data_IF_265901968357
#
_entry.id   IF_265901968357
#
_cell.length_a   1.000
_cell.length_b   1.000
_cell.length_c   1.000
_cell.angle_alpha   90.00
_cell.angle_beta   90.00
_cell.angle_gamma   90.00
#
_symmetry.space_group_name_H-M   'P 1'
#
loop_
_entity.id
_entity.type
_entity.pdbx_description
1 polymer ?
#
# COMPACT_ATOMS: atom_id res chain seq x y z
N UNK A 1 -11.44 28.17 38.67
CA UNK A 1 -11.72 27.83 37.16
C UNK A 1 -10.61 27.40 36.71
N UNK A 2 -10.10 26.62 36.31
CA UNK A 2 -8.92 25.85 35.06
C UNK A 2 -9.23 25.75 34.09
N UNK A 3 -9.58 26.58 32.98
CA UNK A 3 -9.87 26.08 31.41
C UNK A 3 -8.57 25.62 31.14
N UNK A 4 -8.78 24.64 30.68
CA UNK A 4 -8.37 23.40 29.75
C UNK A 4 -8.45 23.56 28.43
N UNK A 5 -7.42 24.08 27.68
CA UNK A 5 -7.33 24.80 26.29
C UNK A 5 -7.44 23.20 25.21
N UNK A 6 -8.15 23.30 23.88
CA UNK A 6 -8.61 22.28 23.19
C UNK A 6 -7.40 21.62 22.46
N UNK A 7 -5.97 22.21 22.91
CA UNK A 7 -4.92 21.98 21.86
C UNK A 7 -4.14 20.82 21.87
N UNK A 8 -4.51 20.09 22.96
CA UNK A 8 -3.95 18.86 23.46
C UNK A 8 -4.84 17.83 22.47
N UNK A 9 -6.01 17.79 21.69
CA UNK A 9 -6.51 16.66 20.94
C UNK A 9 -5.73 16.40 19.43
N UNK A 10 -4.65 17.20 19.00
CA UNK A 10 -4.13 16.77 17.67
C UNK A 10 -3.03 16.52 17.74
N UNK A 11 -1.94 16.54 18.80
CA UNK A 11 -0.76 15.53 18.72
C UNK A 11 -0.47 14.15 18.66
N UNK A 12 -1.76 13.58 18.85
CA UNK A 12 -1.69 11.97 19.37
C UNK A 12 -1.75 11.07 17.83
N UNK A 13 -2.51 11.65 16.98
CA UNK A 13 -2.72 11.34 15.95
C UNK A 13 -1.61 11.44 14.56
N UNK A 14 -0.87 13.00 15.20
CA UNK A 14 0.80 12.77 13.98
C UNK A 14 1.99 11.95 14.40
N UNK A 15 2.21 12.03 15.45
CA UNK A 15 3.37 11.32 16.09
C UNK A 15 3.15 9.38 15.75
N UNK A 16 1.95 9.14 15.39
CA UNK A 16 1.71 8.03 15.34
C UNK A 16 1.60 7.96 13.34
N UNK A 17 1.44 9.00 12.41
CA UNK A 17 2.01 8.62 11.14
C UNK A 17 3.36 8.61 11.03
N UNK A 18 4.13 9.40 11.14
CA UNK A 18 5.85 9.59 11.14
C UNK A 18 6.57 8.10 11.59
N UNK A 19 6.27 7.54 12.26
CA UNK A 19 6.93 6.21 12.79
C UNK A 19 6.35 5.44 11.69
N UNK A 20 5.15 5.11 11.20
CA UNK A 20 4.68 4.18 9.85
C UNK A 20 5.63 4.10 8.92
N UNK A 21 5.84 5.61 8.53
CA UNK A 21 6.69 6.08 6.92
C UNK A 21 7.85 5.50 7.32
N UNK A 22 9.00 6.18 8.51
CA UNK A 22 9.98 5.41 8.58
C UNK A 22 10.45 4.25 8.86
N UNK A 23 9.61 3.10 8.92
CA UNK A 23 9.22 1.78 9.06
C UNK A 23 9.39 1.28 7.93
N UNK A 24 8.36 1.47 6.92
CA UNK A 24 8.16 1.12 5.39
C UNK A 24 9.65 1.21 4.54
N UNK A 25 10.50 2.66 5.20
CA UNK A 25 11.60 3.45 4.83
C UNK A 25 12.66 1.82 4.96
N UNK A 26 13.03 1.50 5.83
CA UNK A 26 13.84 0.64 6.09
C UNK A 26 13.34 -0.87 5.69
N UNK A 27 12.63 -0.97 5.82
CA UNK A 27 11.91 -2.43 5.24
C UNK A 27 12.15 -2.26 3.71
N UNK A 28 12.00 -1.10 3.33
CA UNK A 28 12.17 -1.40 1.34
C UNK A 28 13.85 -1.13 1.60
N UNK A 29 14.49 -0.83 2.14
CA UNK A 29 15.91 -0.13 2.14
C UNK A 29 16.78 -1.80 2.04
N UNK A 30 15.86 -2.66 3.08
CA UNK A 30 16.55 -3.92 2.73
C UNK A 30 15.73 -5.27 2.01
N UNK A 31 14.80 -4.89 1.39
CA UNK A 31 14.00 -5.30 0.51
C UNK A 31 14.67 -6.29 -0.36
N UNK A 32 14.76 -7.70 -0.95
CA UNK A 32 14.87 -8.61 -1.36
C UNK A 32 14.54 -8.91 -2.49
N UNK A 33 13.51 -9.53 -1.65
CA UNK A 33 12.29 -10.56 -2.48
C UNK A 33 11.08 -10.18 -1.84
N UNK A 34 9.59 -10.95 -2.02
CA UNK A 34 8.60 -10.68 -1.06
C UNK A 34 8.71 -11.37 0.04
N UNK A 35 7.89 -11.30 1.25
CA UNK A 35 8.28 -12.46 2.50
C UNK A 35 7.36 -12.96 2.54
N UNK A 36 7.19 -14.45 3.32
CA UNK A 36 6.15 -15.15 3.42
C UNK A 36 5.03 -14.14 4.15
N UNK A 37 3.51 -14.56 3.91
CA UNK A 37 2.44 -13.78 4.13
C UNK A 37 1.43 -15.01 4.58
N UNK A 38 1.51 -15.05 5.97
CA UNK A 38 0.59 -16.40 6.53
C UNK A 38 -1.08 -15.95 6.32
N UNK A 39 -1.39 -15.09 5.19
CA UNK A 39 -2.95 -15.04 4.98
C UNK A 39 -2.65 -16.03 3.63
N UNK A 40 -2.02 -16.31 2.76
CA UNK A 40 -1.46 -16.94 1.77
C UNK A 40 -0.41 -18.30 1.97
N UNK A 41 -0.34 -18.96 2.85
CA UNK A 41 0.46 -20.02 3.61
C UNK A 41 0.55 -21.07 2.23
N UNK A 42 -0.49 -21.25 1.13
CA UNK A 42 -0.11 -22.57 0.37
C UNK A 42 0.43 -22.32 -0.97
N UNK A 43 0.53 -23.09 -1.59
CA UNK A 43 1.71 -23.14 -2.98
C UNK A 43 0.76 -22.30 -4.14
N UNK A 44 -0.58 -21.62 -3.65
CA UNK A 44 -1.52 -20.81 -5.02
C UNK A 44 -1.42 -19.68 -4.66
N UNK A 45 -0.12 -18.67 -4.82
CA UNK A 45 -0.33 -17.58 -4.70
C UNK A 45 -0.66 -16.66 -5.43
N UNK A 46 -1.68 -16.66 -6.34
CA UNK A 46 -2.93 -16.08 -7.34
C UNK A 46 -3.64 -14.67 -6.56
N UNK A 47 -3.82 -15.03 -5.53
CA UNK A 47 -5.04 -14.01 -4.69
C UNK A 47 -3.61 -13.24 -3.90
N UNK A 48 -2.16 -13.25 -3.45
CA UNK A 48 -1.30 -12.88 -2.77
C UNK A 48 -1.27 -12.14 -3.64
N UNK A 49 -0.66 -11.90 -4.98
CA UNK A 49 -0.57 -11.22 -6.30
C UNK A 49 -1.36 -10.26 -6.64
N UNK A 50 -2.85 -10.77 -6.54
CA UNK A 50 -4.10 -9.66 -6.84
C UNK A 50 -4.12 -8.71 -5.52
N UNK A 51 -4.07 -9.49 -4.83
CA UNK A 51 -4.53 -8.48 -3.23
C UNK A 51 -3.66 -7.10 -3.29
N UNK A 52 -2.28 -7.78 -3.80
CA UNK A 52 -1.10 -6.48 -3.77
C UNK A 52 -1.24 -5.82 -4.74
N UNK A 53 -1.74 -6.10 -5.63
CA UNK A 53 -2.20 -5.02 -7.29
C UNK A 53 -2.94 -4.59 -6.52
N UNK A 54 -4.30 -4.92 -5.91
CA UNK A 54 -5.67 -3.72 -5.52
C UNK A 54 -4.97 -2.91 -4.15
N UNK A 55 -4.02 -3.31 -3.45
CA UNK A 55 -4.05 -2.44 -1.84
C UNK A 55 -2.58 -1.25 -2.84
N UNK A 56 -2.05 -1.68 -3.78
CA UNK A 56 -0.95 -0.58 -4.27
C UNK A 56 -2.18 0.55 -5.14
N UNK A 57 -3.09 0.29 -5.56
CA UNK A 57 -3.65 1.00 -6.47
C UNK A 57 -5.05 1.96 -5.56
N UNK A 58 -5.65 0.81 -4.39
CA UNK A 58 -5.94 1.74 -3.84
C UNK A 58 -5.22 3.02 -2.66
N UNK A 59 -4.03 2.44 -2.47
CA UNK A 59 -3.29 3.50 -1.85
C UNK A 59 -3.05 4.73 -2.56
N UNK A 60 -2.54 4.51 -3.56
CA UNK A 60 -2.01 5.19 -4.74
C UNK A 60 -3.40 6.61 -4.69
N UNK A 61 -5.08 5.92 -4.89
CA UNK A 61 -6.09 7.01 -5.16
C UNK A 61 -6.53 7.31 -3.91
N UNK A 62 -5.72 6.54 -2.87
CA UNK A 62 -6.37 7.48 -1.65
C UNK A 62 -5.18 8.33 -0.90
N UNK A 63 -3.55 8.35 -1.48
CA UNK A 63 -2.64 9.01 -1.34
C UNK A 63 -2.54 10.79 -2.10
N UNK A 64 -3.14 10.09 -3.55
CA UNK A 64 -3.44 11.04 -4.28
C UNK A 64 -4.31 12.44 -4.14
N UNK A 65 -5.78 11.74 -3.54
CA UNK A 65 -6.81 12.85 -2.97
C UNK A 65 -5.99 13.26 -1.68
N UNK A 66 -5.56 12.50 -1.16
CA UNK A 66 -4.96 13.43 0.25
C UNK A 66 -4.09 14.49 -0.40
N UNK A 67 -3.55 14.50 -0.92
CA UNK A 67 -2.11 15.08 -1.32
C UNK A 67 -0.62 14.45 -0.47
N UNK A 68 -0.91 13.21 -0.04
CA UNK A 68 0.15 12.77 0.56
C UNK A 68 1.01 11.75 -0.36
N UNK A 69 2.16 11.41 0.25
CA UNK A 69 3.41 10.80 -0.59
C UNK A 69 2.56 9.62 -0.90
N UNK A 70 2.70 9.34 -1.67
CA UNK A 70 3.29 7.20 -2.76
C UNK A 70 3.90 7.02 -1.74
N UNK A 71 5.36 6.97 -1.38
CA UNK A 71 6.49 6.24 -0.61
C UNK A 71 5.24 5.66 0.48
N UNK A 72 4.86 6.12 1.18
CA UNK A 72 3.77 4.44 1.91
C UNK A 72 2.94 3.59 1.38
N UNK A 73 2.45 3.59 0.26
CA UNK A 73 2.67 2.54 -0.86
C UNK A 73 3.83 1.68 -1.33
N UNK A 74 4.87 2.33 -1.46
CA UNK A 74 5.74 1.92 -2.05
C UNK A 74 6.05 0.27 -1.97
N UNK A 75 5.56 0.13 -0.82
CA UNK A 75 5.69 -1.44 0.00
C UNK A 75 5.04 -2.55 -1.14
N UNK A 76 3.67 -2.44 -1.42
CA UNK A 76 2.73 -3.20 -1.63
C UNK A 76 3.28 -2.66 -3.64
N UNK A 77 3.81 -2.04 -4.09
CA UNK A 77 4.35 -2.11 -5.51
C UNK A 77 5.56 -2.64 -5.40
N UNK A 78 6.32 -3.36 -4.43
CA UNK A 78 7.68 -3.99 -4.90
C UNK A 78 7.41 -5.35 -4.96
N UNK A 79 5.79 -5.92 -3.63
CA UNK A 79 5.39 -7.43 -3.40
C UNK A 79 4.86 -7.34 -5.01
N UNK A 80 4.22 -6.63 -5.53
CA UNK A 80 3.11 -7.27 -6.93
C UNK A 80 4.11 -7.52 -7.60
N UNK A 81 5.16 -6.60 -7.65
CA UNK A 81 6.39 -6.44 -9.46
C UNK A 81 6.99 -7.81 -8.66
N UNK A 82 7.14 -8.66 -7.52
CA UNK A 82 7.65 -9.76 -7.49
C UNK A 82 6.98 -10.84 -7.25
N UNK A 83 5.76 -10.82 -7.07
CA UNK A 83 4.59 -12.10 -7.24
C UNK A 83 3.68 -11.91 -8.39
N UNK A 84 3.83 -11.26 -8.91
CA UNK A 84 2.94 -11.03 -10.10
C UNK A 84 3.44 -10.98 -11.56
N UNK A 85 3.07 -12.05 -12.77
CA UNK A 85 3.77 -12.46 -14.08
C UNK A 85 3.07 -11.30 -14.54
N UNK A 86 4.63 -10.97 -15.67
CA UNK A 86 4.33 -9.63 -15.85
C UNK A 86 2.81 -9.39 -16.74
N UNK A 87 2.73 -10.29 -17.68
CA UNK A 87 1.90 -10.27 -18.62
C UNK A 87 0.65 -9.98 -17.91
N UNK A 88 0.29 -10.67 -16.69
CA UNK A 88 -0.75 -10.31 -15.76
C UNK A 88 -0.94 -8.48 -15.81
N UNK A 89 0.18 -7.99 -15.19
CA UNK A 89 0.13 -6.80 -14.94
C UNK A 89 -0.05 -6.34 -15.88
N UNK A 90 0.68 -6.15 -16.80
CA UNK A 90 -0.03 -5.24 -18.12
C UNK A 90 -1.29 -5.64 -18.56
N UNK A 91 -2.17 -6.84 -18.58
CA UNK A 91 -3.03 -6.84 -18.76
C UNK A 91 -4.31 -6.11 -17.69
N UNK A 92 -3.89 -6.18 -16.49
CA UNK A 92 -4.77 -5.41 -15.89
C UNK A 92 -4.26 -3.76 -15.61
N UNK A 93 -3.28 -3.41 -16.17
CA UNK A 93 -3.03 -2.18 -16.32
C UNK A 93 -3.48 -1.16 -17.69
N UNK A 94 -3.68 -2.43 -18.42
CA UNK A 94 -4.54 -1.96 -19.29
C UNK A 94 -6.14 -1.28 -19.29
N UNK A 95 -6.76 -2.61 -19.01
CA UNK A 95 -7.74 -2.95 -18.55
C UNK A 95 -8.53 -1.74 -17.80
N UNK A 96 -7.68 -1.25 -16.37
CA UNK A 96 -7.80 0.13 -16.19
C UNK A 96 -7.57 1.84 -16.70
N UNK A 97 -6.49 1.61 -17.72
CA UNK A 97 -6.90 2.85 -18.68
C UNK A 97 -7.99 2.62 -19.45
N UNK A 98 -8.38 1.34 -19.91
CA UNK A 98 -9.97 1.34 -20.71
C UNK A 98 -11.03 1.48 -19.52
N UNK A 99 -11.30 1.79 -18.61
CA UNK A 99 -12.00 1.84 -17.37
C UNK A 99 -13.41 0.16 -16.75
N UNK A 100 -12.54 -0.91 -17.84
CA UNK A 100 -12.52 -2.15 -17.96
C UNK A 100 -12.34 -3.37 -16.60
N UNK A 101 -11.61 -2.54 -15.86
CA UNK A 101 -10.85 -3.21 -15.25
C UNK A 101 -12.15 -3.78 -13.72
N UNK A 102 -12.21 -5.27 -13.50
CA UNK A 102 -13.57 -5.42 -12.53
C UNK A 102 -13.23 -5.47 -11.34
N UNK A 103 -11.97 -5.16 -10.87
CA UNK A 103 -11.48 -5.06 -8.90
C UNK A 103 -11.70 -3.53 -8.89
N UNK A 104 -12.35 -3.40 -7.67
CA UNK A 104 -12.78 -2.00 -6.86
C UNK A 104 -11.74 -1.79 -6.32
N UNK A 105 -10.78 -0.18 -7.04
CA UNK A 105 -9.92 0.37 -6.29
C UNK A 105 -10.59 1.70 -5.82
#
# INVERSE_FOLDING_TARGET
MNGITPAARCCCAVFRISTVAEDIKTKIKNYQTAPFDSHFPNQNQTRNCWQNYLDFHRCEKAMTAKGGGVSVCEWYRRVYKSLCPISWVSAWDDRRAEDTFPGKI
#
